data_IF_431764866679
#
_entry.id   IF_431764866679
#
_cell.length_a   1.000
_cell.length_b   1.000
_cell.length_c   1.000
_cell.angle_alpha   90.00
_cell.angle_beta   90.00
_cell.angle_gamma   90.00
#
_symmetry.space_group_name_H-M   'P 1'
#
loop_
_entity.id
_entity.type
_entity.pdbx_description
1 polymer ?
#
# COMPACT_ATOMS: atom_id res chain seq x y z
N UNK A 1 -17.77 -11.97 18.71
CA UNK A 1 -16.86 -10.25 18.82
C UNK A 1 -15.65 -10.36 18.05
N UNK A 2 -14.63 -11.30 18.12
CA UNK A 2 -13.67 -11.32 17.66
C UNK A 2 -13.72 -11.24 15.79
N UNK A 3 -15.10 -12.22 15.50
CA UNK A 3 -15.38 -12.17 13.60
C UNK A 3 -15.89 -10.16 13.53
N UNK A 4 -16.63 -9.60 14.01
CA UNK A 4 -16.85 -8.25 14.28
C UNK A 4 -15.02 -7.76 13.80
N UNK A 5 -14.83 -8.00 14.94
CA UNK A 5 -13.62 -7.13 14.71
C UNK A 5 -12.40 -7.25 14.08
N UNK A 6 -11.83 -8.66 12.99
CA UNK A 6 -11.55 -8.95 12.06
C UNK A 6 -11.95 -7.72 10.57
N UNK A 7 -13.17 -7.98 10.68
CA UNK A 7 -13.70 -7.31 9.63
C UNK A 7 -13.70 -5.86 9.74
N UNK A 8 -13.64 -5.17 10.81
CA UNK A 8 -12.96 -3.61 11.11
C UNK A 8 -11.99 -3.43 10.92
N UNK A 9 -11.01 -4.51 11.64
CA UNK A 9 -9.65 -4.24 11.18
C UNK A 9 -8.68 -4.13 9.95
N UNK A 10 -9.58 -5.06 8.82
CA UNK A 10 -9.46 -5.19 7.52
C UNK A 10 -9.98 -3.60 6.89
N UNK A 11 -11.20 -3.13 7.22
CA UNK A 11 -11.69 -1.92 6.69
C UNK A 11 -10.56 -0.88 7.14
N UNK A 12 -10.22 -0.76 8.60
CA UNK A 12 -9.54 0.24 8.67
C UNK A 12 -8.13 -0.18 7.83
N UNK A 13 -7.55 -1.14 7.67
CA UNK A 13 -6.40 -1.65 6.69
C UNK A 13 -6.60 -0.72 4.99
N UNK A 14 -7.76 -1.20 4.78
CA UNK A 14 -8.09 -0.54 3.35
C UNK A 14 -8.20 0.63 3.28
N UNK A 15 -8.68 1.62 4.34
CA UNK A 15 -8.68 2.93 4.57
C UNK A 15 -7.14 3.60 4.59
N UNK A 16 -6.39 2.71 5.11
CA UNK A 16 -5.00 3.35 4.88
C UNK A 16 -4.28 3.27 3.67
N UNK A 17 -4.74 2.16 2.89
CA UNK A 17 -4.75 1.94 1.35
C UNK A 17 -4.60 2.95 0.82
N UNK A 18 -6.20 3.07 0.53
CA UNK A 18 -6.80 4.75 -0.42
C UNK A 18 -5.93 5.74 -0.05
N UNK A 19 -5.83 6.22 1.35
CA UNK A 19 -4.67 7.36 1.58
C UNK A 19 -3.57 6.91 0.93
N UNK A 20 -3.04 5.91 1.27
CA UNK A 20 -1.86 5.69 0.30
C UNK A 20 -1.66 6.01 -0.78
N UNK A 21 -2.16 5.22 -1.26
CA UNK A 21 -2.72 5.48 -3.25
C UNK A 21 -3.38 6.72 -3.79
N UNK A 22 -3.75 7.73 -2.64
CA UNK A 22 -4.13 9.13 -3.35
C UNK A 22 -3.05 9.83 -3.02
N UNK A 23 -2.30 9.83 -2.22
CA UNK A 23 -0.93 10.28 -2.26
C UNK A 23 0.41 10.01 -3.05
N UNK A 24 0.15 8.98 -3.44
CA UNK A 24 0.80 8.39 -4.25
C UNK A 24 0.26 9.19 -6.02
N UNK A 25 -0.71 9.13 -6.18
CA UNK A 25 -1.14 9.70 -7.23
C UNK A 25 -0.94 11.14 -7.85
N UNK A 26 -1.18 11.89 -6.42
CA UNK A 26 -0.86 13.27 -6.10
C UNK A 26 0.72 13.76 -6.36
N UNK A 27 1.32 12.47 -5.70
CA UNK A 27 3.35 12.73 -6.22
C UNK A 27 3.46 12.59 -7.08
N UNK A 28 2.74 11.72 -8.35
CA UNK A 28 2.86 11.42 -9.39
C UNK A 28 2.58 12.61 -10.56
N UNK A 29 1.76 13.03 -10.02
CA UNK A 29 1.36 13.91 -10.99
C UNK A 29 2.19 15.50 -10.52
N UNK A 30 2.32 15.80 -9.65
CA UNK A 30 3.41 16.47 -9.31
C UNK A 30 4.31 16.57 -9.62
N UNK A 31 5.42 15.06 -9.44
CA UNK A 31 6.52 15.11 -10.21
C UNK A 31 7.08 15.02 -11.73
N UNK A 32 5.79 15.11 -12.05
CA UNK A 32 5.71 15.19 -13.81
C UNK A 32 5.80 16.56 -14.09
N UNK A 33 5.17 17.28 -13.44
CA UNK A 33 4.99 19.24 -13.60
C UNK A 33 5.56 19.94 -13.04
N UNK A 34 6.62 19.49 -11.68
CA UNK A 34 7.56 20.33 -11.22
C UNK A 34 8.42 20.29 -12.06
N UNK A 35 9.23 21.28 -12.84
CA UNK A 35 10.66 21.83 -13.37
C UNK A 35 11.60 22.16 -12.22
N UNK A 36 12.50 21.28 -11.59
CA UNK A 36 13.31 21.61 -11.23
C UNK A 36 15.36 21.01 -11.14
N UNK A 37 16.02 21.72 -11.27
CA UNK A 37 17.48 21.29 -11.36
C UNK A 37 18.37 20.84 -12.88
N UNK A 38 19.05 20.08 -12.78
CA UNK A 38 19.46 19.85 -13.87
C UNK A 38 19.99 18.02 -14.17
N UNK A 39 20.04 17.58 -15.37
CA UNK A 39 20.44 16.17 -15.25
C UNK A 39 22.14 16.44 -15.43
N UNK A 40 22.87 15.73 -15.63
CA UNK A 40 24.12 15.29 -15.90
C UNK A 40 24.46 15.72 -17.29
N UNK A 41 23.41 15.40 -17.95
CA UNK A 41 23.47 15.81 -19.40
C UNK A 41 22.71 16.86 -20.45
N UNK A 42 21.88 17.50 -19.54
CA UNK A 42 20.94 18.54 -19.77
C UNK A 42 22.07 19.76 -19.93
N UNK A 43 21.56 20.60 -21.20
CA UNK A 43 22.33 21.85 -21.66
C UNK A 43 22.36 22.81 -20.83
N UNK A 44 23.29 23.38 -20.32
CA UNK A 44 23.13 24.48 -18.92
C UNK A 44 22.33 25.68 -19.88
N UNK A 45 21.20 25.63 -18.72
CA UNK A 45 20.14 27.00 -18.77
C UNK A 45 18.89 25.98 -18.36
N UNK A 46 18.48 24.69 -19.03
CA UNK A 46 17.30 23.86 -18.87
C UNK A 46 17.24 23.57 -17.87
N UNK A 47 15.90 23.63 -17.43
CA UNK A 47 15.33 22.43 -15.93
C UNK A 47 15.02 21.26 -16.43
N UNK A 48 14.96 20.09 -15.67
CA UNK A 48 13.86 19.16 -16.24
C UNK A 48 13.30 18.88 -14.97
N UNK A 49 11.79 18.22 -15.23
CA UNK A 49 10.76 17.44 -14.32
C UNK A 49 11.52 16.93 -13.72
N UNK A 50 11.03 16.94 -12.12
CA UNK A 50 11.77 16.24 -10.99
C UNK A 50 11.85 14.44 -11.46
N UNK A 51 10.76 14.08 -11.58
CA UNK A 51 10.67 12.74 -12.11
C UNK A 51 11.97 12.16 -12.86
N UNK A 52 12.76 12.81 -13.57
CA UNK A 52 14.26 12.56 -14.08
C UNK A 52 14.91 12.15 -13.44
N UNK A 53 14.45 12.59 -12.29
CA UNK A 53 15.87 12.77 -11.15
C UNK A 53 16.01 11.54 -10.46
N UNK A 54 17.36 10.32 -10.34
CA UNK A 54 17.15 8.80 -10.53
C UNK A 54 16.57 8.93 -8.86
N UNK A 55 16.38 9.61 -7.78
CA UNK A 55 16.19 9.43 -6.58
C UNK A 55 14.70 9.51 -6.23
N UNK A 56 13.99 10.52 -6.72
CA UNK A 56 12.33 10.25 -6.98
C UNK A 56 11.94 9.57 -7.87
N UNK A 57 12.35 9.27 -8.41
CA UNK A 57 11.99 7.65 -9.34
C UNK A 57 12.10 6.74 -8.44
N UNK A 58 12.93 6.61 -7.92
CA UNK A 58 13.51 5.61 -6.52
C UNK A 58 11.96 5.58 -5.61
N UNK A 59 11.56 6.79 -5.11
CA UNK A 59 11.21 7.30 -4.13
C UNK A 59 9.82 6.38 -4.78
N UNK A 60 9.35 7.57 -5.95
CA UNK A 60 7.73 7.15 -6.29
C UNK A 60 7.71 5.73 -6.69
N UNK A 61 8.85 4.78 -7.12
CA UNK A 61 9.14 3.08 -7.52
C UNK A 61 8.56 2.54 -5.88
N UNK A 62 8.94 2.92 -5.15
CA UNK A 62 8.98 2.27 -3.76
C UNK A 62 7.62 2.04 -2.64
N UNK A 63 6.83 3.68 -3.47
CA UNK A 63 5.64 4.18 -2.67
C UNK A 63 4.70 3.15 -3.75
N UNK A 64 5.15 3.06 -4.87
CA UNK A 64 3.80 2.39 -5.74
C UNK A 64 4.20 0.70 -5.26
N UNK A 65 5.42 0.10 -5.24
CA UNK A 65 5.47 -1.29 -4.60
C UNK A 65 4.55 -1.59 -3.14
N UNK A 66 4.95 -0.35 -2.09
CA UNK A 66 4.19 -0.69 -0.88
C UNK A 66 2.91 -0.98 -1.37
N UNK A 67 1.65 0.21 -1.88
CA UNK A 67 0.19 -0.17 -1.95
C UNK A 67 0.54 -1.39 -2.84
N UNK A 68 1.07 -1.62 -4.08
CA UNK A 68 0.60 -3.13 -4.78
C UNK A 68 0.95 -4.05 -3.78
N UNK A 69 1.55 -4.18 -2.93
CA UNK A 69 1.99 -5.32 -2.20
C UNK A 69 0.96 -5.18 -0.99
N UNK A 70 0.49 -3.86 -0.52
CA UNK A 70 -0.50 -4.01 0.45
C UNK A 70 -1.88 -4.51 -0.19
N UNK A 71 -2.54 -4.14 -1.23
CA UNK A 71 -3.40 -4.12 -1.95
C UNK A 71 -3.58 -6.09 -2.35
N UNK A 72 -2.51 -6.75 -2.36
CA UNK A 72 -2.31 -8.10 -2.30
C UNK A 72 -2.96 -8.80 -0.93
N UNK A 73 -2.17 -8.15 -0.18
CA UNK A 73 -2.77 -8.99 1.30
C UNK A 73 -3.54 -8.36 1.76
N UNK A 74 -4.61 -7.25 1.35
CA UNK A 74 -5.50 -7.34 1.76
C UNK A 74 -6.65 -8.18 0.78
N UNK A 75 -6.53 -8.13 -0.11
CA UNK A 75 -7.06 -9.11 -1.12
C UNK A 75 -7.31 -10.71 -0.31
N UNK A 76 -5.90 -11.07 -0.15
CA UNK A 76 -5.94 -12.39 0.26
C UNK A 76 -6.46 -12.70 1.55
N UNK A 77 -5.90 -11.79 2.66
CA UNK A 77 -7.37 -11.68 3.91
C UNK A 77 -8.87 -11.24 3.54
N UNK A 78 -9.40 -10.94 3.01
CA UNK A 78 -10.54 -11.11 2.16
C UNK A 78 -10.75 -11.85 1.80
N UNK A 79 -10.32 -13.05 1.15
CA UNK A 79 -10.66 -14.27 0.79
C UNK A 79 -10.56 -15.04 1.71
N UNK A 80 -9.12 -15.44 2.76
CA UNK A 80 -9.35 -16.31 4.00
C UNK A 80 -10.81 -15.82 5.07
N UNK A 81 -11.09 -14.57 4.65
CA UNK A 81 -12.64 -14.52 5.61
C UNK A 81 -13.25 -15.07 4.89
N UNK A 82 -13.67 -14.91 3.96
CA UNK A 82 -14.82 -15.79 3.04
C UNK A 82 -15.01 -17.42 3.14
N UNK A 83 -13.18 -17.92 2.86
CA UNK A 83 -13.00 -19.68 3.06
C UNK A 83 -13.65 -19.53 4.47
N UNK A 84 -13.09 -18.97 5.79
CA UNK A 84 -13.68 -19.31 6.83
C UNK A 84 -15.06 -19.10 7.35
N UNK A 85 -15.71 -18.21 6.33
CA UNK A 85 -17.13 -18.43 6.89
C UNK A 85 -18.06 -19.76 5.83
N UNK A 86 -17.64 -19.28 4.41
CA UNK A 86 -18.37 -20.42 3.65
C UNK A 86 -18.19 -21.53 3.12
N UNK A 87 -16.73 -21.57 3.29
CA UNK A 87 -16.13 -23.04 2.51
C UNK A 87 -16.55 -24.83 2.94
N UNK A 88 -17.42 -25.44 2.62
CA UNK A 88 -18.09 -26.49 3.09
C UNK A 88 -17.31 -27.61 4.20
N UNK A 89 -15.81 -26.94 3.43
CA UNK A 89 -15.33 -28.23 4.60
C UNK A 89 -14.22 -27.71 5.89
N UNK A 90 -14.92 -28.62 6.38
CA UNK A 90 -14.30 -27.88 7.74
C UNK A 90 -13.02 -27.34 8.41
N UNK A 91 -12.23 -28.61 7.88
CA UNK A 91 -10.60 -28.34 7.74
C UNK A 91 -10.18 -26.89 7.10
N UNK A 92 -10.51 -26.39 5.83
CA UNK A 92 -10.53 -25.74 5.00
C UNK A 92 -10.92 -24.24 5.41
N UNK A 93 -12.35 -24.70 6.67
CA UNK A 93 -12.86 -23.35 7.45
C UNK A 93 -11.56 -22.55 8.44
N UNK A 94 -10.96 -23.65 9.26
CA UNK A 94 -10.24 -23.82 10.30
C UNK A 94 -8.69 -22.76 9.60
N UNK A 95 -8.20 -23.44 8.71
CA UNK A 95 -7.06 -22.99 7.76
C UNK A 95 -7.32 -21.28 7.84
N UNK A 96 -8.49 -21.36 6.85
CA UNK A 96 -9.22 -19.84 6.55
C UNK A 96 -9.07 -18.94 7.84
N UNK A 97 -9.58 -19.52 8.81
CA UNK A 97 -9.46 -18.83 10.07
C UNK A 97 -8.08 -18.69 10.80
N UNK A 98 -7.34 -19.29 10.68
CA UNK A 98 -5.82 -19.09 11.67
C UNK A 98 -5.00 -18.01 10.60
N UNK A 99 -5.11 -18.20 9.12
CA UNK A 99 -5.11 -17.34 7.86
C UNK A 99 -4.88 -16.26 8.09
N UNK A 100 -6.71 -15.54 8.66
CA UNK A 100 -7.45 -13.82 9.17
C UNK A 100 -6.76 -13.71 10.04
N UNK A 101 -6.19 -14.62 10.97
CA UNK A 101 -5.89 -13.78 12.12
C UNK A 101 -4.30 -13.83 12.36
N UNK A 102 -3.73 -13.97 11.59
CA UNK A 102 -2.24 -14.26 11.08
C UNK A 102 -2.33 -12.40 10.44
N UNK A 103 -2.82 -12.21 9.20
CA UNK A 103 -2.73 -11.08 8.70
C UNK A 103 -3.35 -10.13 9.15
N UNK A 104 -4.75 -10.86 9.46
CA UNK A 104 -5.08 -9.26 10.50
C UNK A 104 -4.16 -8.05 11.28
N UNK A 105 -3.45 -9.21 11.53
CA UNK A 105 -2.20 -8.31 12.76
C UNK A 105 -1.34 -7.79 12.25
N UNK A 106 -0.88 -8.09 10.92
CA UNK A 106 0.07 -7.73 10.35
C UNK A 106 -0.41 -6.33 9.48
N UNK A 107 -1.81 -6.26 8.99
CA UNK A 107 -2.38 -4.98 8.41
C UNK A 107 -2.00 -3.78 9.01
N UNK A 108 -2.84 -3.93 10.35
CA UNK A 108 -2.58 -2.64 11.25
C UNK A 108 -1.17 -1.98 11.65
N UNK A 109 -0.37 -2.83 11.44
CA UNK A 109 1.18 -2.49 11.41
C UNK A 109 2.01 -2.16 10.27
N UNK A 110 1.75 -2.56 9.19
CA UNK A 110 1.71 -1.91 7.83
C UNK A 110 1.29 -0.44 7.44
N UNK A 111 -0.19 -0.26 8.04
CA UNK A 111 -1.16 0.98 7.78
C UNK A 111 -0.27 1.78 8.56
N UNK A 112 0.12 1.59 9.62
CA UNK A 112 0.75 2.73 10.85
C UNK A 112 2.23 2.70 10.40
N UNK A 113 2.87 2.44 9.81
CA UNK A 113 4.56 2.68 9.48
C UNK A 113 4.26 3.44 7.95
N UNK A 114 3.25 3.63 7.12
CA UNK A 114 3.64 4.09 6.04
C UNK A 114 3.19 5.17 6.36
N UNK A 115 2.02 5.59 7.28
CA UNK A 115 2.11 7.19 7.89
C UNK A 115 3.73 7.96 8.19
N UNK A 116 3.88 6.88 9.40
CA UNK A 116 5.34 8.05 9.57
C UNK A 116 6.17 8.19 8.39
N UNK A 117 6.28 7.35 7.52
CA UNK A 117 6.98 7.49 6.37
C UNK A 117 6.99 8.80 5.41
N UNK A 118 5.40 8.93 5.41
CA UNK A 118 4.86 9.80 4.59
C UNK A 118 5.17 11.46 5.43
N UNK A 119 5.84 11.46 6.56
CA UNK A 119 5.78 12.70 6.73
C UNK A 119 7.23 13.54 7.11
N UNK A 120 7.85 12.66 6.42
CA UNK A 120 9.16 13.34 5.49
C UNK A 120 9.09 13.73 4.51
#
# INVERSE_FOLDING_TARGET
MFTMMNQARLAVGLEGLAVADRAYQQALDYALERMQGRRADTPKGESVPIIDHPDVRRMLMTMKAYIEAMRCMIYLNAKSIDIAHHHPDEDERTRGHELTDLLTRYQRVGALTLETNSRV
#
